data_IF_618217771058
#
_entry.id   IF_618217771058
#
_cell.length_a   1.000
_cell.length_b   1.000
_cell.length_c   1.000
_cell.angle_alpha   90.00
_cell.angle_beta   90.00
_cell.angle_gamma   90.00
#
_symmetry.space_group_name_H-M   'P 1'
#
loop_
_entity.id
_entity.type
_entity.pdbx_description
1 polymer ?
#
# COMPACT_ATOMS: atom_id res chain seq x y z
N UNK A 1 -6.33 10.41 11.21
CA UNK A 1 -5.79 9.24 11.95
C UNK A 1 -6.11 7.80 11.80
N UNK A 2 -5.35 6.88 11.39
CA UNK A 2 -5.06 5.72 11.21
C UNK A 2 -5.85 4.92 12.32
N UNK A 3 -7.03 5.09 13.04
CA UNK A 3 -7.58 4.23 13.83
C UNK A 3 -8.04 3.01 13.63
N UNK A 4 -7.43 1.64 13.42
CA UNK A 4 -7.18 0.59 12.98
C UNK A 4 -7.82 0.78 10.96
N UNK A 5 -7.54 1.53 11.15
CA UNK A 5 -7.30 1.66 8.98
C UNK A 5 -6.41 2.42 9.12
N UNK A 6 -5.71 1.77 7.90
CA UNK A 6 -4.04 2.53 7.13
C UNK A 6 -3.92 2.35 5.66
N UNK A 7 -3.53 2.76 5.38
CA UNK A 7 -2.88 2.01 3.96
C UNK A 7 -2.89 0.43 3.59
N UNK A 8 -3.04 0.19 2.21
CA UNK A 8 -3.90 -1.10 2.19
C UNK A 8 -3.19 -1.56 0.96
N UNK A 9 -2.53 -2.78 0.97
CA UNK A 9 -1.86 -3.17 -0.15
C UNK A 9 -2.99 -4.18 -0.98
N UNK A 10 -3.21 -4.36 -2.23
CA UNK A 10 -4.14 -4.55 -3.20
C UNK A 10 -3.71 -4.99 -4.43
N UNK A 11 -4.06 -6.97 -4.57
CA UNK A 11 -3.97 -7.44 -5.85
C UNK A 11 -4.67 -8.14 -6.31
N UNK A 12 -4.81 -8.57 -7.76
CA UNK A 12 -5.08 -9.20 -8.37
C UNK A 12 -5.84 -10.85 -7.83
N UNK A 13 -5.37 -11.21 -7.52
CA UNK A 13 -5.77 -12.99 -6.55
C UNK A 13 -5.20 -12.66 -5.29
N UNK A 14 -6.00 -13.26 -3.50
CA UNK A 14 -5.66 -13.41 -2.61
C UNK A 14 -4.46 -14.25 -2.34
N UNK A 15 -3.14 -13.30 -2.11
CA UNK A 15 -1.93 -14.05 -2.23
C UNK A 15 -1.97 -13.90 -0.34
N UNK A 16 -0.61 -14.74 0.06
CA UNK A 16 -0.37 -14.40 1.26
C UNK A 16 0.51 -13.21 1.71
N UNK A 17 0.46 -12.29 2.47
CA UNK A 17 1.58 -11.61 3.04
C UNK A 17 2.90 -11.85 2.86
N UNK A 18 3.59 -13.07 2.69
CA UNK A 18 5.03 -12.96 2.90
C UNK A 18 5.24 -12.99 1.29
N UNK A 19 4.43 -13.32 -0.07
CA UNK A 19 4.35 -13.03 -1.23
C UNK A 19 4.59 -11.89 -1.45
N UNK A 20 4.18 -10.89 -0.87
CA UNK A 20 4.08 -9.31 -1.01
C UNK A 20 6.09 -8.53 -1.07
N UNK A 21 6.40 -9.77 -0.46
CA UNK A 21 8.46 -9.77 -0.45
C UNK A 21 9.04 -9.62 -1.72
N UNK A 22 8.56 -10.74 -2.57
CA UNK A 22 9.18 -11.03 -3.84
C UNK A 22 8.32 -10.04 -5.11
N UNK A 23 7.24 -9.78 -4.54
CA UNK A 23 5.63 -8.90 -5.51
C UNK A 23 6.79 -7.47 -5.87
N UNK A 24 6.26 -6.94 -7.31
CA UNK A 24 6.48 -5.72 -7.72
C UNK A 24 5.63 -4.97 -7.13
N UNK A 25 5.40 -4.02 -6.37
CA UNK A 25 4.59 -3.12 -5.79
C UNK A 25 4.27 -2.15 -6.22
N UNK A 26 3.05 -1.19 -7.04
CA UNK A 26 2.86 0.13 -7.53
C UNK A 26 2.82 0.75 -5.92
N UNK A 27 3.64 1.95 -6.06
CA UNK A 27 3.67 2.95 -4.83
C UNK A 27 3.66 4.54 -5.06
N UNK A 28 2.58 5.08 -4.35
CA UNK A 28 2.32 6.47 -4.67
C UNK A 28 3.82 7.10 -4.71
N UNK A 29 4.63 6.72 -3.90
CA UNK A 29 5.84 7.72 -3.49
C UNK A 29 6.53 7.07 -2.10
N UNK A 30 7.77 6.96 -2.29
CA UNK A 30 8.89 6.80 -1.21
C UNK A 30 8.89 7.29 -0.32
N UNK A 31 8.48 8.93 -0.38
CA UNK A 31 8.61 9.14 1.03
C UNK A 31 7.40 9.43 1.67
N UNK A 32 6.31 8.66 1.42
CA UNK A 32 5.21 8.53 1.61
C UNK A 32 5.19 7.38 3.35
N UNK A 33 4.50 7.99 4.26
CA UNK A 33 4.43 7.22 5.54
C UNK A 33 3.83 5.65 4.77
N UNK A 34 2.95 5.72 4.39
CA UNK A 34 2.31 4.54 3.67
C UNK A 34 3.37 3.54 3.11
N UNK A 35 4.36 3.86 2.29
CA UNK A 35 5.69 3.45 2.16
C UNK A 35 6.10 2.49 3.02
N UNK A 36 6.59 3.84 4.15
CA UNK A 36 7.07 3.42 4.96
C UNK A 36 6.39 2.18 5.80
N UNK A 37 5.69 2.34 6.01
CA UNK A 37 4.42 1.39 7.22
C UNK A 37 4.61 0.01 6.70
N UNK A 38 4.17 -0.07 5.21
CA UNK A 38 4.35 -1.24 4.65
C UNK A 38 5.85 -1.77 4.19
N UNK A 39 6.91 -1.05 4.16
CA UNK A 39 8.29 -1.66 4.36
C UNK A 39 8.66 -2.13 6.17
N UNK A 40 8.17 -1.35 7.03
CA UNK A 40 8.14 -2.09 8.50
C UNK A 40 7.35 -3.48 8.45
N UNK A 41 6.12 -3.48 8.13
CA UNK A 41 5.35 -4.71 7.63
C UNK A 41 6.00 -6.13 7.42
N UNK A 42 6.71 -5.57 6.22
CA UNK A 42 7.17 -6.49 5.40
C UNK A 42 8.94 -6.58 5.71
N UNK A 43 9.24 -6.44 7.20
CA UNK A 43 10.76 -6.09 7.40
C UNK A 43 11.70 -6.19 6.22
N UNK A 44 11.44 -5.95 5.12
CA UNK A 44 12.85 -6.10 4.06
C UNK A 44 12.10 -5.23 3.21
N UNK A 45 13.31 -4.67 2.16
CA UNK A 45 13.23 -3.86 1.02
C UNK A 45 12.54 -4.92 -0.51
N UNK A 46 11.87 -4.25 -0.54
CA UNK A 46 11.00 -4.73 -1.40
C UNK A 46 11.07 -3.99 -3.43
N UNK A 47 10.77 -4.93 -4.42
CA UNK A 47 10.42 -4.45 -5.52
C UNK A 47 9.34 -3.66 -5.84
N UNK A 48 9.58 -1.98 -6.41
CA UNK A 48 8.72 -1.23 -6.54
C UNK A 48 8.54 -0.50 -7.63
N UNK A 49 7.87 -0.35 -8.27
CA UNK A 49 7.30 1.49 -9.01
C UNK A 49 6.78 2.46 -8.35
N UNK A 50 7.28 3.66 -8.72
CA UNK A 50 6.49 4.95 -8.66
C UNK A 50 5.30 5.14 -9.83
N UNK A 51 4.45 5.31 -9.12
CA UNK A 51 3.17 5.78 -10.02
C UNK A 51 2.30 6.86 -8.99
N UNK A 52 1.66 7.58 -9.78
CA UNK A 52 0.07 8.61 -9.40
C UNK A 52 -0.63 7.76 -8.32
N UNK A 53 -0.93 7.99 -7.37
CA UNK A 53 -1.80 7.63 -6.49
C UNK A 53 -2.91 7.03 -7.07
N UNK A 54 -3.66 8.18 -7.88
CA UNK A 54 -4.78 7.96 -8.37
C UNK A 54 -5.21 7.00 -9.75
N UNK A 55 -3.66 6.43 -10.33
CA UNK A 55 -3.40 5.23 -10.97
C UNK A 55 -3.10 4.11 -10.54
N UNK A 56 -2.63 3.96 -9.47
CA UNK A 56 -2.32 2.64 -8.60
C UNK A 56 -3.35 1.50 -8.63
N UNK A 57 -4.92 1.75 -8.52
CA UNK A 57 -5.46 0.52 -8.85
C UNK A 57 -5.73 0.29 -10.32
N UNK A 58 -5.75 1.39 -11.08
CA UNK A 58 -5.73 0.57 -12.77
C UNK A 58 -4.52 0.14 -13.43
N UNK A 59 -3.54 0.54 -12.58
CA UNK A 59 -1.98 -0.13 -12.49
C UNK A 59 -2.08 -1.29 -12.23
N UNK A 60 -1.92 -1.71 -10.73
CA UNK A 60 -2.57 -3.45 -10.38
C UNK A 60 -3.52 -4.38 -11.32
N UNK A 61 -4.52 -3.73 -11.46
CA UNK A 61 -5.43 -4.55 -12.33
C UNK A 61 -4.92 -4.89 -14.27
N UNK A 62 -4.34 -3.77 -14.75
CA UNK A 62 -3.41 -3.95 -15.84
C UNK A 62 -2.21 -5.29 -15.41
N UNK A 63 -1.69 -4.77 -14.51
CA UNK A 63 -0.50 -5.85 -14.07
C UNK A 63 0.63 -5.39 -14.40
N UNK A 64 0.61 -3.88 -14.92
CA UNK A 64 2.46 -3.21 -15.36
C UNK A 64 1.70 -1.94 -15.43
N UNK A 65 3.11 -1.25 -15.78
CA UNK A 65 3.42 -0.01 -15.82
C UNK A 65 4.76 0.76 -16.00
N UNK A 66 4.36 1.03 -17.65
CA UNK A 66 5.60 1.51 -18.13
C UNK A 66 6.26 0.19 -18.60
N UNK A 67 6.02 -0.73 -19.37
CA UNK A 67 6.76 -2.15 -19.66
C UNK A 67 7.21 -2.45 -18.10
N UNK A 68 7.30 -2.29 -16.64
CA UNK A 68 7.38 -3.25 -15.74
C UNK A 68 6.09 -3.55 -15.43
N UNK A 69 5.96 -5.35 -15.24
CA UNK A 69 4.98 -6.19 -14.17
C UNK A 69 5.17 -5.53 -12.86
N UNK A 70 3.73 -5.41 -12.44
CA UNK A 70 3.18 -5.04 -11.31
C UNK A 70 2.57 -5.69 -10.51
N UNK A 71 2.57 -6.75 -9.14
CA UNK A 71 1.75 -7.72 -8.92
C UNK A 71 0.73 -7.06 -7.84
N UNK A 72 0.98 -6.03 -6.93
CA UNK A 72 0.59 -5.57 -6.07
C UNK A 72 0.13 -3.66 -5.93
N UNK A 73 -0.35 -3.43 -5.36
CA UNK A 73 -0.58 -1.82 -5.15
C UNK A 73 -0.64 -1.23 -3.95
N UNK A 74 0.20 -0.27 -3.29
CA UNK A 74 0.10 0.40 -2.22
C UNK A 74 -1.38 1.24 -2.32
N UNK A 75 -2.67 1.09 -2.20
CA UNK A 75 -3.46 2.30 -2.13
C UNK A 75 -3.34 3.28 -0.88
N UNK A 76 -3.58 4.38 -0.63
CA UNK A 76 -4.60 5.42 -0.04
C UNK A 76 -5.49 6.14 -0.15
N UNK A 77 -6.02 7.03 0.74
CA UNK A 77 -7.25 7.60 0.37
C UNK A 77 -8.40 7.13 -0.32
N UNK A 78 -8.88 7.54 -1.56
CA UNK A 78 -10.71 6.64 -1.99
C UNK A 78 -10.26 5.57 -2.20
N UNK A 79 -9.12 5.13 -2.90
CA UNK A 79 -8.93 3.92 -3.93
C UNK A 79 -9.06 3.08 -2.64
N UNK A 80 -8.70 2.87 -1.06
CA UNK A 80 -9.19 1.95 -0.05
C UNK A 80 -10.84 1.72 -0.35
N UNK A 81 -11.57 2.64 -0.97
CA UNK A 81 -13.32 2.14 -1.14
C UNK A 81 -13.66 1.92 -2.36
N UNK A 82 -12.83 1.91 -3.78
CA UNK A 82 -13.16 1.68 -5.40
C UNK A 82 -12.45 -0.11 -5.25
N UNK A 83 -11.28 -0.65 -4.74
CA UNK A 83 -10.71 -1.39 -5.34
C UNK A 83 -11.68 -2.55 -5.59
N UNK A 84 -12.59 -2.74 -4.77
CA UNK A 84 -13.59 -4.02 -4.82
C UNK A 84 -14.04 -4.00 -5.97
N UNK A 85 -14.43 -2.45 -6.83
CA UNK A 85 -15.15 -2.65 -7.84
C UNK A 85 -14.24 -3.00 -9.21
N UNK A 86 -12.88 -3.20 -9.19
CA UNK A 86 -11.74 -3.90 -9.46
C UNK A 86 -11.80 -5.36 -9.86
N UNK A 87 -12.36 -5.95 -8.94
CA UNK A 87 -12.16 -7.04 -8.57
C UNK A 87 -10.74 -7.28 -7.72
N UNK A 88 -10.47 -6.73 -7.54
CA UNK A 88 -8.83 -6.73 -6.81
C UNK A 88 -9.81 -7.37 -4.98
N UNK A 89 -8.23 -7.45 -4.61
CA UNK A 89 -8.63 -8.65 -3.29
C UNK A 89 -7.36 -7.91 -2.43
N UNK A 90 -8.06 -7.10 -0.78
CA UNK A 90 -6.99 -6.48 -0.40
C UNK A 90 -6.45 -7.61 0.21
N UNK A 91 -5.14 -7.62 0.50
CA UNK A 91 -4.01 -8.46 1.11
C UNK A 91 -3.14 -7.95 2.47
N UNK A 92 -2.81 -6.14 2.83
CA UNK A 92 -3.06 -6.27 4.05
C UNK A 92 -3.38 -4.25 4.30
N UNK A 93 -4.41 -4.28 5.44
CA UNK A 93 -4.42 -3.04 5.78
C UNK A 93 -3.12 -2.67 6.97
N UNK A 94 -2.08 -2.22 6.80
CA UNK A 94 -1.46 -1.54 7.24
C UNK A 94 -1.48 -0.93 8.33
N UNK A 95 -2.62 -0.33 8.62
CA UNK A 95 -3.07 0.28 10.05
C UNK A 95 -4.14 -0.85 11.32
N UNK A 96 -4.63 -1.70 10.42
CA UNK A 96 -4.68 -2.78 11.30
C UNK A 96 -3.58 -3.76 11.87
N UNK A 97 -3.05 -3.75 11.15
CA UNK A 97 -1.36 -4.24 11.32
C UNK A 97 -0.38 -3.55 12.54
N UNK A 98 -0.71 -2.35 12.12
CA UNK A 98 0.26 -1.38 13.40
C UNK A 98 -0.45 -1.41 14.69
N UNK A 99 -2.01 -1.59 14.65
CA UNK A 99 -2.71 -1.47 15.89
C UNK A 99 -2.23 -3.37 16.43
N UNK A 100 -2.16 -4.03 16.32
CA UNK A 100 -2.33 -5.64 16.48
C UNK A 100 -0.65 -5.18 17.01
N UNK A 101 0.36 -4.80 16.71
CA UNK A 101 1.83 -4.78 16.88
C UNK A 101 2.07 -3.76 18.30
N UNK A 102 1.37 -2.38 17.82
CA UNK A 102 1.61 -1.52 18.82
C UNK A 102 0.43 -1.14 19.68
N UNK A 103 -0.55 -1.24 20.21
CA UNK A 103 -2.13 -1.17 20.20
C UNK A 103 -2.59 0.30 20.29
N UNK A 104 -1.79 1.07 19.44
CA UNK A 104 -1.87 2.35 19.28
C UNK A 104 -2.31 2.71 17.31
N UNK A 105 -2.62 3.96 16.88
CA UNK A 105 -3.16 4.49 15.80
C UNK A 105 -1.83 4.54 14.86
N UNK A 106 -2.00 4.30 13.53
CA UNK A 106 -0.68 4.56 12.70
C UNK A 106 -0.96 6.06 12.53
N UNK A 107 0.30 6.31 12.53
CA UNK A 107 0.83 8.48 12.24
C UNK A 107 0.74 8.46 10.63
N UNK A 108 -0.24 9.43 9.83
CA UNK A 108 -0.16 9.18 8.56
C UNK A 108 0.60 9.92 7.78
N UNK A 109 0.19 11.54 8.48
CA UNK A 109 0.81 12.53 8.21
C UNK A 109 0.42 13.86 9.04
N UNK A 110 1.64 14.98 9.10
CA UNK A 110 1.55 15.63 10.38
C UNK A 110 1.42 17.42 9.44
N UNK A 111 1.55 18.37 10.54
CA UNK A 111 1.39 19.46 9.80
C UNK A 111 2.28 20.03 10.29
N UNK A 112 3.97 20.54 9.26
CA UNK A 112 5.30 20.75 9.83
C UNK A 112 5.18 22.73 10.09
N UNK A 113 5.86 23.71 10.56
CA UNK A 113 6.14 24.65 10.69
C UNK A 113 7.61 25.06 10.71
N UNK A 114 7.57 25.79 9.24
CA UNK A 114 9.38 25.75 9.48
C UNK A 114 10.02 26.74 10.67
N UNK A 115 11.01 26.30 10.82
CA UNK A 115 11.58 27.01 12.25
C UNK A 115 11.82 28.82 11.68
#
# INVERSE_FOLDING_TARGET
>A
MGDRYGPMVVAREAVSVESLKEATIAVPGTLTTAYLALRMCLRVDFAHVVVPFDEVLDVVAAGEYQGKPVDAGLIIHEGQLTYAKQDLKLILDTGQWWFEQTGLPLPLGANAIRK
#
